data_IF_998526167155
#
_entry.id   IF_998526167155
#
_cell.length_a   1.000
_cell.length_b   1.000
_cell.length_c   1.000
_cell.angle_alpha   90.00
_cell.angle_beta   90.00
_cell.angle_gamma   90.00
#
_symmetry.space_group_name_H-M   'P 1'
#
loop_
_entity.id
_entity.type
_entity.pdbx_description
1 polymer ?
#
# COMPACT_ATOMS: atom_id res chain seq x y z
N UNK A 1 1.29 -28.45 -25.37
CA UNK A 1 0.76 -29.71 -25.07
C UNK A 1 0.84 -29.96 -23.52
N UNK A 2 -0.14 -30.14 -22.83
CA UNK A 2 0.13 -30.13 -20.92
C UNK A 2 0.78 -31.86 -20.98
N UNK A 3 1.89 -31.34 -20.28
CA UNK A 3 2.99 -32.79 -20.32
C UNK A 3 2.45 -33.21 -18.85
N UNK A 4 1.74 -32.86 -18.09
CA UNK A 4 1.41 -33.36 -16.84
C UNK A 4 -0.35 -34.66 -16.68
N UNK A 5 -0.71 -34.55 -17.31
CA UNK A 5 -2.08 -35.69 -17.85
C UNK A 5 -2.86 -35.23 -17.00
N UNK A 6 -3.54 -33.85 -16.72
CA UNK A 6 -4.24 -33.24 -16.78
C UNK A 6 -5.10 -33.07 -18.09
N UNK A 7 -6.32 -34.17 -18.27
CA UNK A 7 -6.97 -33.70 -19.81
C UNK A 7 -7.87 -32.67 -20.07
N UNK A 8 -8.29 -32.02 -18.22
CA UNK A 8 -9.38 -31.36 -18.18
C UNK A 8 -8.91 -29.99 -17.58
N UNK A 9 -9.95 -28.78 -17.79
CA UNK A 9 -9.41 -27.24 -17.05
C UNK A 9 -10.16 -27.48 -15.84
N UNK A 10 -9.69 -26.82 -14.83
CA UNK A 10 -9.90 -26.92 -13.07
C UNK A 10 -10.89 -26.04 -12.54
N UNK A 11 -11.39 -25.65 -13.48
CA UNK A 11 -12.32 -24.13 -13.18
C UNK A 11 -14.03 -24.36 -14.10
N UNK A 12 -13.40 -24.74 -14.84
CA UNK A 12 -14.95 -25.74 -15.98
C UNK A 12 -15.05 -27.03 -16.36
N UNK A 13 -14.19 -27.78 -15.52
CA UNK A 13 -14.27 -29.30 -16.38
C UNK A 13 -14.04 -29.80 -17.46
N UNK A 14 -14.01 -29.06 -18.23
CA UNK A 14 -13.97 -29.31 -19.92
C UNK A 14 -13.04 -29.75 -20.27
N UNK A 15 -12.37 -30.43 -21.34
CA UNK A 15 -11.45 -30.94 -22.01
C UNK A 15 -10.70 -30.09 -22.46
N UNK A 16 -9.15 -29.98 -22.87
CA UNK A 16 -8.46 -29.06 -23.73
C UNK A 16 -8.30 -29.89 -24.72
N UNK A 17 -9.24 -29.20 -26.20
CA UNK A 17 -8.71 -28.72 -27.67
C UNK A 17 -7.44 -28.46 -27.66
N UNK A 18 -6.70 -29.19 -29.23
CA UNK A 18 -5.24 -28.77 -29.49
C UNK A 18 -5.31 -27.76 -29.92
N UNK A 19 -6.28 -27.05 -29.51
CA UNK A 19 -6.76 -25.27 -30.23
C UNK A 19 -6.49 -24.62 -28.92
N UNK A 20 -7.18 -25.10 -27.72
CA UNK A 20 -7.16 -24.41 -26.49
C UNK A 20 -5.97 -23.86 -25.96
N UNK A 21 -5.85 -22.65 -26.00
CA UNK A 21 -4.60 -21.89 -25.04
C UNK A 21 -5.00 -22.19 -23.32
N UNK A 22 -3.63 -22.90 -22.57
CA UNK A 22 -3.92 -23.25 -21.25
C UNK A 22 -2.70 -22.47 -20.81
N UNK A 23 -3.23 -22.34 -19.12
CA UNK A 23 -1.96 -21.83 -18.44
C UNK A 23 -2.14 -23.14 -17.05
N UNK A 24 -0.79 -23.22 -16.51
CA UNK A 24 -0.48 -23.72 -15.68
C UNK A 24 -0.69 -22.66 -14.00
N UNK A 25 -1.16 -23.22 -12.92
CA UNK A 25 -0.97 -22.54 -11.75
C UNK A 25 0.18 -22.74 -11.30
N UNK A 26 0.83 -22.19 -10.85
CA UNK A 26 2.10 -21.98 -9.76
C UNK A 26 2.16 -22.16 -8.09
N UNK A 27 0.82 -22.26 -8.11
CA UNK A 27 0.38 -22.08 -6.74
C UNK A 27 -0.17 -23.81 -6.32
N UNK A 28 -0.39 -24.30 -5.24
CA UNK A 28 -0.11 -25.77 -4.65
C UNK A 28 -0.84 -26.78 -5.61
N UNK A 29 -2.30 -26.19 -5.97
CA UNK A 29 -3.10 -26.92 -7.05
C UNK A 29 -2.21 -27.78 -8.00
N UNK A 30 -1.35 -26.82 -9.17
CA UNK A 30 -0.29 -27.14 -10.29
C UNK A 30 -1.61 -27.49 -11.47
N UNK A 31 -2.81 -27.64 -11.18
CA UNK A 31 -3.78 -27.09 -12.29
C UNK A 31 -3.45 -26.52 -13.36
N UNK A 32 -4.44 -27.09 -14.02
CA UNK A 32 -4.48 -26.07 -15.59
C UNK A 32 -5.73 -25.78 -15.99
N UNK A 33 -5.56 -24.19 -16.67
CA UNK A 33 -6.56 -23.94 -16.81
C UNK A 33 -6.91 -23.36 -18.62
N UNK A 34 -7.92 -23.43 -18.67
CA UNK A 34 -8.15 -22.29 -20.12
C UNK A 34 -7.75 -20.87 -20.03
N UNK A 35 -7.35 -20.40 -20.96
CA UNK A 35 -6.99 -18.84 -21.09
C UNK A 35 -8.49 -18.42 -20.56
N UNK A 36 -9.47 -18.77 -21.61
CA UNK A 36 -10.67 -18.12 -21.37
C UNK A 36 -11.96 -18.03 -19.68
N UNK A 37 -10.85 -19.53 -18.83
CA UNK A 37 -11.69 -19.64 -18.05
C UNK A 37 -10.42 -18.59 -16.47
N UNK A 38 -9.26 -18.53 -17.27
CA UNK A 38 -8.51 -16.97 -16.53
C UNK A 38 -9.27 -15.83 -17.45
N UNK A 39 -8.84 -14.77 -16.08
CA UNK A 39 -9.19 -13.66 -16.55
C UNK A 39 -7.97 -12.59 -16.99
N UNK A 40 -7.11 -13.78 -17.82
CA UNK A 40 -5.83 -13.27 -18.02
C UNK A 40 -5.67 -12.44 -19.56
N UNK A 41 -5.02 -11.48 -19.61
CA UNK A 41 -4.88 -11.37 -21.16
C UNK A 41 -4.23 -11.66 -22.31
N UNK A 42 -3.99 -11.64 -23.35
CA UNK A 42 -2.79 -12.38 -24.27
C UNK A 42 -1.62 -11.88 -23.99
N UNK A 43 -1.62 -11.22 -24.19
CA UNK A 43 -0.01 -10.28 -23.23
C UNK A 43 0.18 -11.03 -22.05
N UNK A 44 -0.54 -11.20 -21.07
CA UNK A 44 -0.77 -12.10 -19.64
C UNK A 44 0.02 -13.54 -20.13
N UNK A 45 -0.63 -13.94 -20.90
CA UNK A 45 -0.43 -15.29 -21.13
C UNK A 45 1.10 -15.53 -21.64
N UNK A 46 1.30 -14.67 -22.69
CA UNK A 46 2.57 -14.28 -23.33
C UNK A 46 3.35 -14.81 -22.28
N UNK A 47 3.55 -13.70 -21.17
CA UNK A 47 4.19 -13.12 -20.17
C UNK A 47 4.14 -14.82 -19.43
N UNK A 48 3.51 -15.19 -18.96
CA UNK A 48 3.46 -16.46 -18.26
C UNK A 48 4.04 -17.67 -19.13
N UNK A 49 4.05 -18.37 -20.24
CA UNK A 49 4.49 -19.07 -21.25
C UNK A 49 6.20 -18.84 -21.32
N UNK A 50 6.54 -17.34 -21.07
CA UNK A 50 8.26 -16.83 -21.21
C UNK A 50 8.80 -16.70 -19.79
N UNK A 51 7.53 -17.52 -18.63
CA UNK A 51 8.09 -17.64 -17.81
C UNK A 51 8.79 -15.77 -16.40
N UNK A 52 8.12 -14.86 -17.11
CA UNK A 52 8.50 -13.12 -17.19
C UNK A 52 7.24 -13.16 -16.28
N UNK A 53 5.71 -14.33 -15.93
CA UNK A 53 4.80 -13.81 -14.87
C UNK A 53 4.89 -15.30 -14.11
N UNK A 54 4.11 -15.06 -13.40
CA UNK A 54 3.45 -16.56 -12.68
C UNK A 54 1.97 -16.14 -12.82
N UNK A 55 0.96 -17.33 -12.84
CA UNK A 55 -0.51 -17.27 -12.60
C UNK A 55 -0.21 -18.27 -11.76
N UNK A 56 -1.42 -17.82 -10.68
CA UNK A 56 -2.09 -18.59 -9.42
C UNK A 56 -3.54 -17.92 -9.99
N UNK A 57 -4.09 -19.50 -9.38
CA UNK A 57 -5.45 -19.56 -9.38
C UNK A 57 -6.16 -19.00 -8.50
N UNK A 58 -7.47 -18.57 -8.55
CA UNK A 58 -8.25 -18.24 -7.67
C UNK A 58 -8.53 -18.88 -5.97
N UNK A 59 -8.71 -20.08 -6.28
CA UNK A 59 -8.60 -20.47 -5.22
C UNK A 59 -7.29 -20.84 -4.40
N UNK A 60 -5.98 -20.92 -4.74
CA UNK A 60 -4.80 -20.95 -4.65
C UNK A 60 -4.43 -19.36 -4.11
N UNK A 61 -4.78 -18.53 -4.74
CA UNK A 61 -4.45 -17.11 -4.04
C UNK A 61 -5.92 -17.13 -2.95
N UNK A 62 -6.53 -16.99 -2.50
CA UNK A 62 -7.56 -17.40 -1.46
C UNK A 62 -6.89 -17.86 -0.13
N UNK A 63 -6.39 -18.79 -0.27
CA UNK A 63 -5.16 -20.05 0.33
C UNK A 63 -3.93 -18.86 1.37
N UNK A 64 -3.73 -18.18 0.67
CA UNK A 64 -2.60 -17.38 0.28
C UNK A 64 -2.82 -16.09 1.43
N UNK A 65 -3.32 -15.41 1.23
CA UNK A 65 -4.21 -14.59 2.07
C UNK A 65 -4.82 -14.45 3.50
N UNK A 66 -5.02 -15.44 4.13
CA UNK A 66 -5.56 -15.24 5.82
C UNK A 66 -4.16 -14.73 6.15
N UNK A 67 -2.76 -15.53 5.82
CA UNK A 67 -1.55 -15.25 6.81
C UNK A 67 -1.77 -13.67 6.77
N UNK A 68 -1.22 -12.81 5.64
CA UNK A 68 -1.35 -11.74 4.96
C UNK A 68 -1.98 -10.61 5.60
N UNK A 69 -3.58 -10.79 5.70
CA UNK A 69 -4.83 -10.37 6.25
C UNK A 69 -4.54 -10.77 7.71
N UNK A 70 -4.37 -11.63 8.37
CA UNK A 70 -3.70 -11.60 10.20
C UNK A 70 -2.78 -10.90 10.67
N UNK A 71 -1.71 -11.09 9.73
CA UNK A 71 -0.59 -10.17 10.36
C UNK A 71 -0.94 -8.16 10.01
N UNK A 72 -1.85 -7.87 8.65
CA UNK A 72 -2.08 -6.70 8.71
C UNK A 72 -2.67 -5.69 9.75
N UNK A 73 -3.66 -7.09 10.39
CA UNK A 73 -4.60 -6.54 11.46
C UNK A 73 -3.71 -6.57 13.04
N UNK A 74 -2.68 -6.96 13.02
CA UNK A 74 -1.59 -7.24 14.39
C UNK A 74 -0.75 -6.16 13.85
N UNK A 75 -0.23 -5.72 13.20
CA UNK A 75 0.25 -4.53 13.28
C UNK A 75 -0.47 -3.10 12.93
N UNK A 76 -1.37 -3.10 12.23
CA UNK A 76 -2.23 -2.53 12.68
C UNK A 76 -2.76 -1.69 14.22
N UNK A 77 -2.92 -3.11 15.14
CA UNK A 77 -3.45 -3.00 16.18
C UNK A 77 -2.06 -2.45 17.39
N UNK A 78 -1.22 -3.01 16.83
CA UNK A 78 0.57 -2.50 17.08
C UNK A 78 0.83 -0.72 17.00
N UNK A 79 0.20 -0.69 16.43
CA UNK A 79 0.61 0.57 15.66
C UNK A 79 -0.14 1.53 16.07
N UNK A 80 -1.13 1.37 16.40
CA UNK A 80 -2.05 1.95 17.13
C UNK A 80 -2.23 2.07 18.54
N UNK A 81 -2.03 1.05 19.33
CA UNK A 81 -1.57 0.94 20.68
C UNK A 81 -0.46 2.01 21.35
N UNK A 82 0.94 1.74 20.27
CA UNK A 82 2.32 2.55 20.54
C UNK A 82 2.05 3.84 20.19
N UNK A 83 1.11 4.22 19.35
CA UNK A 83 1.03 5.67 18.78
C UNK A 83 0.43 6.90 19.82
N UNK A 84 -0.80 6.01 20.19
CA UNK A 84 -1.94 6.56 21.54
C UNK A 84 -1.12 7.22 22.51
N UNK A 85 -0.26 5.69 23.24
CA UNK A 85 0.14 6.07 24.26
C UNK A 85 1.50 6.66 24.73
N UNK A 86 2.15 6.70 24.06
CA UNK A 86 3.97 6.92 24.40
C UNK A 86 4.27 8.85 23.92
N UNK A 87 3.21 8.82 22.30
CA UNK A 87 3.67 10.12 21.77
C UNK A 87 3.22 11.38 22.11
N UNK A 88 1.53 11.55 23.16
CA UNK A 88 1.43 12.67 23.37
C UNK A 88 1.76 12.88 25.24
N UNK A 89 2.52 12.43 25.77
CA UNK A 89 3.27 12.03 26.62
C UNK A 89 4.62 12.93 26.61
N UNK A 90 5.28 12.07 25.54
CA UNK A 90 6.95 12.72 24.42
C UNK A 90 6.97 14.46 24.47
N UNK A 91 5.49 14.38 23.61
CA UNK A 91 5.59 15.92 23.22
C UNK A 91 5.08 16.53 23.95
N UNK A 92 4.44 16.49 25.12
CA UNK A 92 3.99 17.08 26.62
C UNK A 92 5.50 17.36 27.33
N UNK A 93 6.26 16.25 27.35
CA UNK A 93 7.45 16.70 28.07
C UNK A 93 8.41 17.72 27.70
N UNK A 94 7.95 17.38 26.19
CA UNK A 94 9.34 18.74 25.19
C UNK A 94 8.59 19.51 25.35
N UNK A 95 7.16 20.09 25.07
CA UNK A 95 6.48 21.42 25.68
C UNK A 95 7.33 21.78 26.96
N UNK A 96 6.77 21.04 28.18
CA UNK A 96 7.00 21.70 29.22
C UNK A 96 9.05 21.64 29.19
N UNK A 97 9.70 21.38 28.83
CA UNK A 97 10.97 21.41 28.55
C UNK A 97 11.59 22.62 27.80
N UNK A 98 11.26 22.94 26.66
CA UNK A 98 11.21 24.49 25.79
C UNK A 98 10.26 25.87 27.07
N UNK A 99 8.97 25.31 27.53
CA UNK A 99 8.58 26.34 28.35
C UNK A 99 8.95 26.82 29.31
N UNK A 100 9.93 25.48 30.54
CA UNK A 100 10.99 26.33 31.50
C UNK A 100 11.79 27.07 31.67
N UNK A 101 12.51 27.09 29.71
CA UNK A 101 13.77 27.83 29.54
C UNK A 101 13.37 28.93 28.86
N UNK A 102 12.45 29.76 28.51
CA UNK A 102 12.11 31.16 28.38
C UNK A 102 12.01 32.10 29.51
N UNK A 103 12.10 31.24 30.76
CA UNK A 103 12.67 32.43 32.05
C UNK A 103 13.60 32.31 32.69
N UNK A 104 14.84 33.08 31.46
CA UNK A 104 15.59 33.42 32.48
C UNK A 104 17.21 32.89 31.70
N UNK A 105 17.42 32.57 30.43
CA UNK A 105 18.86 31.31 30.27
C UNK A 105 19.45 32.43 29.65
N UNK A 106 20.50 32.77 30.45
CA UNK A 106 21.97 33.47 29.13
C UNK A 106 22.71 32.53 29.23
N UNK A 107 22.97 31.91 27.87
CA UNK A 107 23.65 30.87 26.97
C UNK A 107 23.37 29.65 27.04
N UNK A 108 22.79 29.25 25.68
CA UNK A 108 22.57 28.00 25.81
C UNK A 108 23.40 27.28 25.07
N UNK A 109 23.67 25.87 26.38
CA UNK A 109 24.85 24.63 25.81
C UNK A 109 24.46 24.93 24.37
N UNK A 110 25.50 24.03 24.17
CA UNK A 110 25.51 23.11 22.76
C UNK A 110 25.07 21.89 22.31
N UNK A 111 24.76 21.60 23.68
CA UNK A 111 23.56 19.83 23.79
C UNK A 111 22.19 20.35 23.95
N UNK A 112 22.13 21.66 24.32
CA UNK A 112 20.63 22.28 24.42
C UNK A 112 20.49 22.80 22.62
N UNK A 113 21.18 23.02 21.53
CA UNK A 113 21.18 23.59 20.22
C UNK A 113 21.12 22.07 19.46
N UNK A 114 21.33 20.68 19.70
CA UNK A 114 21.21 19.37 19.48
C UNK A 114 19.83 18.84 19.76
N UNK A 115 19.82 19.29 21.02
CA UNK A 115 18.14 19.31 21.56
C UNK A 115 17.21 19.72 20.33
N UNK A 116 17.11 20.70 20.63
CA UNK A 116 16.05 21.79 19.54
C UNK A 116 16.58 21.43 18.58
N UNK A 117 16.95 20.75 17.57
CA UNK A 117 17.17 19.95 16.13
C UNK A 117 16.92 19.02 16.18
N UNK A 118 17.07 17.91 17.33
CA UNK A 118 16.71 16.67 17.28
C UNK A 118 14.84 16.69 17.44
N UNK A 119 14.36 17.75 18.50
CA UNK A 119 12.73 18.27 18.26
C UNK A 119 12.43 18.87 17.35
N UNK A 120 13.23 19.40 16.45
CA UNK A 120 12.22 20.10 14.80
C UNK A 120 12.58 18.69 14.10
N UNK A 121 13.31 17.66 13.74
CA UNK A 121 13.42 16.81 13.11
C UNK A 121 12.49 16.12 13.46
N UNK A 122 12.09 15.32 15.03
CA UNK A 122 11.15 14.74 15.33
C UNK A 122 9.85 15.33 14.66
N UNK A 123 9.77 16.78 14.38
CA UNK A 123 8.59 16.79 14.77
C UNK A 123 8.13 17.45 12.92
N UNK A 124 8.90 17.29 12.05
CA UNK A 124 8.98 17.00 10.81
C UNK A 124 8.42 15.61 10.15
N UNK A 125 8.91 14.79 11.25
CA UNK A 125 8.83 12.97 10.89
C UNK A 125 7.91 12.89 11.11
N UNK A 126 6.58 13.30 12.46
CA UNK A 126 5.29 13.34 12.65
C UNK A 126 4.45 14.22 11.32
N UNK A 127 4.85 14.92 10.99
CA UNK A 127 3.99 15.84 9.98
C UNK A 127 4.07 14.58 8.25
N UNK A 128 5.35 13.97 7.97
CA UNK A 128 5.36 13.41 6.97
C UNK A 128 4.69 12.22 7.20
N UNK A 129 4.54 11.08 8.45
CA UNK A 129 3.82 9.92 8.82
C UNK A 129 2.08 10.42 8.87
N UNK A 130 1.89 11.81 9.19
CA UNK A 130 0.34 11.57 9.25
C UNK A 130 -0.78 12.29 7.95
N UNK A 131 0.48 12.77 7.49
CA UNK A 131 0.53 13.19 5.56
C UNK A 131 0.54 11.82 4.71
N UNK A 132 1.23 10.73 4.83
CA UNK A 132 1.64 9.65 4.61
C UNK A 132 0.03 8.65 4.63
N UNK A 133 -0.56 9.07 6.49
CA UNK A 133 -1.86 8.32 6.91
C UNK A 133 -2.51 8.87 5.93
N UNK A 134 -3.39 9.89 5.93
CA UNK A 134 -4.31 10.67 5.17
C UNK A 134 -4.09 10.06 3.55
N UNK A 135 -3.26 10.06 2.59
CA UNK A 135 -3.05 9.27 1.44
C UNK A 135 -3.23 7.87 1.27
N UNK A 136 -2.76 7.09 1.88
CA UNK A 136 -3.59 5.58 2.43
C UNK A 136 -4.62 5.48 2.88
N UNK A 137 -5.41 6.52 3.43
CA UNK A 137 -6.60 6.49 3.85
C UNK A 137 -7.97 6.68 2.18
N UNK A 138 -7.10 7.29 1.94
CA UNK A 138 -7.81 8.29 -0.07
C UNK A 138 -7.54 7.14 -0.69
N UNK A 139 -6.18 6.19 -0.60
CA UNK A 139 -6.37 5.22 -1.51
C UNK A 139 -7.49 3.97 -1.16
N UNK A 140 -7.36 3.79 0.39
CA UNK A 140 -8.43 2.61 0.60
C UNK A 140 -9.63 2.97 0.14
N UNK A 141 -10.05 4.00 0.47
CA UNK A 141 -11.24 4.58 -0.17
C UNK A 141 -12.02 4.58 -1.39
N UNK A 142 -10.54 5.12 -2.73
CA UNK A 142 -10.51 4.73 -4.09
C UNK A 142 -10.80 3.13 -4.23
N UNK A 143 -10.07 2.35 -3.74
CA UNK A 143 -10.01 0.78 -3.78
C UNK A 143 -11.56 0.22 -3.51
N UNK A 144 -12.20 0.75 -2.62
CA UNK A 144 -13.73 0.62 -2.53
C UNK A 144 -14.18 0.92 -3.37
N UNK A 145 -14.29 1.78 -3.42
CA UNK A 145 -15.62 2.70 -4.33
C UNK A 145 -15.23 1.94 -6.32
N UNK A 146 -13.96 1.73 -5.86
CA UNK A 146 -13.77 0.62 -7.97
C UNK A 146 -14.16 -0.89 -7.33
N UNK A 147 -14.20 -1.62 -6.33
CA UNK A 147 -14.67 -2.17 -6.02
C UNK A 147 -16.05 -2.91 -6.16
N UNK A 148 -16.85 -1.37 -5.72
CA UNK A 148 -18.43 -1.20 -5.96
C UNK A 148 -19.40 -1.29 -7.29
N UNK A 149 -18.40 -0.53 -7.99
CA UNK A 149 -18.73 0.10 -9.71
C UNK A 149 -18.90 -1.00 -10.30
N UNK A 150 -17.74 -2.42 -10.23
CA UNK A 150 -17.53 -3.57 -10.61
C UNK A 150 -18.56 -4.73 -10.35
N UNK A 151 -19.60 -4.41 -9.57
CA UNK A 151 -20.55 -5.36 -8.76
C UNK A 151 -21.93 -4.85 -8.85
N UNK A 152 -22.33 -3.64 -9.65
CA UNK A 152 -23.23 -2.83 -10.27
C UNK A 152 -22.94 -2.12 -11.56
N UNK A 153 -24.02 -2.57 -12.37
CA UNK A 153 -24.23 -1.75 -13.38
C UNK A 153 -23.78 -0.01 -13.44
N UNK A 154 -22.75 -0.03 -14.66
CA UNK A 154 -22.29 1.07 -15.36
C UNK A 154 -22.83 2.49 -14.85
N UNK A 155 -22.19 3.28 -14.11
CA UNK A 155 -22.61 4.68 -13.84
C UNK A 155 -21.57 5.33 -14.66
N UNK A 156 -21.90 5.99 -15.03
CA UNK A 156 -21.42 7.49 -16.52
C UNK A 156 -19.56 7.99 -15.42
N UNK A 157 -19.11 8.05 -15.96
CA UNK A 157 -17.69 8.38 -15.48
C UNK A 157 -17.54 9.82 -15.24
N UNK A 158 -17.29 10.22 -13.68
CA UNK A 158 -16.89 11.87 -13.49
C UNK A 158 -15.25 12.09 -14.01
N UNK A 159 -15.46 13.00 -14.89
CA UNK A 159 -14.09 13.69 -15.05
C UNK A 159 -13.70 14.63 -14.23
N UNK A 160 -12.59 14.07 -13.28
CA UNK A 160 -12.08 15.28 -12.56
C UNK A 160 -10.91 15.91 -12.73
N UNK A 161 -11.42 17.36 -13.38
CA UNK A 161 -10.31 18.29 -13.69
C UNK A 161 -9.25 18.58 -12.68
N UNK A 162 -7.95 18.02 -12.93
CA UNK A 162 -6.81 17.98 -12.01
C UNK A 162 -6.29 19.43 -12.39
N UNK A 163 -7.05 20.84 -11.49
CA UNK A 163 -6.08 21.52 -11.39
C UNK A 163 -5.64 21.87 -10.49
N UNK A 164 -4.81 22.65 -9.99
CA UNK A 164 -3.68 23.61 -9.19
C UNK A 164 -2.49 22.92 -8.45
N UNK A 165 -1.71 23.32 -7.60
CA UNK A 165 -0.74 24.05 -8.28
C UNK A 165 0.73 24.02 -7.22
N UNK A 166 1.89 23.85 -7.50
CA UNK A 166 3.04 23.89 -6.80
C UNK A 166 2.79 25.59 -6.84
N UNK A 167 3.05 26.10 -5.77
CA UNK A 167 3.24 27.37 -5.31
C UNK A 167 4.69 27.04 -4.43
N UNK A 168 6.15 27.31 -5.29
CA UNK A 168 7.21 27.60 -4.56
C UNK A 168 6.82 28.97 -4.00
N UNK A 169 7.18 29.30 -2.69
CA UNK A 169 8.26 30.34 -1.51
C UNK A 169 9.38 30.07 -1.17
N UNK A 170 10.39 30.06 -1.87
CA UNK A 170 11.51 30.15 -1.75
C UNK A 170 11.58 31.25 -1.06
N UNK A 171 11.87 31.90 0.74
CA UNK A 171 12.34 32.72 1.09
C UNK A 171 13.87 33.49 1.17
N UNK A 172 14.22 33.97 -0.09
CA UNK A 172 15.21 34.74 0.16
C UNK A 172 15.59 35.80 0.92
N UNK A 173 16.10 35.64 1.79
CA UNK A 173 17.19 35.92 3.22
C UNK A 173 18.64 37.14 2.39
N UNK A 174 18.18 38.42 2.45
CA UNK A 174 18.84 39.18 2.46
C UNK A 174 20.26 39.19 3.08
N UNK A 175 21.29 39.23 3.16
CA UNK A 175 22.48 39.67 3.58
C UNK A 175 22.78 40.82 3.89
N UNK A 176 22.78 41.54 5.08
CA UNK A 176 23.35 42.78 5.72
C UNK A 176 24.88 41.99 6.05
#
# INVERSE_FOLDING_TARGET
MNKNGDDACRKCGRKFSGRDYSVQCDGECSGWFHKKCTELSNEDVKAVEKGKRRFVCETCKSKVMPEVSANINIIDENLQSNQKKNIPEIMNKITIGLSRKNEGMDRLDINDIKFIKIAEMIGKLYQLIETQSEEIKLLRQEIMNKNTVKNGKTVKSVEIDKKKTYSESVITKKNV
#
